data_IF_341630081462
#
_entry.id   IF_341630081462
#
_cell.length_a   1.000
_cell.length_b   1.000
_cell.length_c   1.000
_cell.angle_alpha   90.00
_cell.angle_beta   90.00
_cell.angle_gamma   90.00
#
_symmetry.space_group_name_H-M   'P 1'
#
loop_
_entity.id
_entity.type
_entity.pdbx_description
1 polymer ?
#
# COMPACT_ATOMS: atom_id res chain seq x y z
N UNK A 1 27.56 -35.58 -21.98
CA UNK A 1 27.83 -34.12 -23.33
C UNK A 1 26.48 -33.29 -23.18
N UNK A 2 24.88 -34.04 -23.34
CA UNK A 2 23.65 -33.08 -23.79
C UNK A 2 23.38 -32.90 -21.97
N UNK A 3 23.25 -33.73 -21.01
CA UNK A 3 22.65 -33.04 -19.66
C UNK A 3 23.54 -31.78 -19.67
N UNK A 4 24.88 -31.49 -19.50
CA UNK A 4 25.69 -30.48 -19.46
C UNK A 4 25.32 -29.03 -20.27
N UNK A 5 24.73 -29.26 -21.14
CA UNK A 5 24.67 -28.27 -22.57
C UNK A 5 22.76 -28.10 -22.02
N UNK A 6 21.85 -28.62 -21.41
CA UNK A 6 20.49 -28.29 -21.13
C UNK A 6 20.62 -28.15 -19.77
N UNK A 7 21.57 -28.05 -18.25
CA UNK A 7 21.80 -27.19 -17.36
C UNK A 7 22.22 -26.16 -17.30
N UNK A 8 23.33 -26.08 -18.40
CA UNK A 8 23.60 -24.18 -18.32
C UNK A 8 22.81 -23.52 -19.87
N UNK A 9 21.84 -24.15 -20.82
CA UNK A 9 21.19 -23.16 -21.07
C UNK A 9 19.92 -23.05 -20.20
N UNK A 10 19.60 -23.55 -19.19
CA UNK A 10 18.65 -23.47 -18.11
C UNK A 10 18.90 -22.38 -17.27
N UNK A 11 20.18 -22.73 -16.72
CA UNK A 11 20.81 -21.37 -15.92
C UNK A 11 20.69 -19.94 -16.28
N UNK A 12 20.99 -20.14 -18.13
CA UNK A 12 21.24 -18.76 -18.42
C UNK A 12 20.16 -18.25 -18.91
N UNK A 13 18.86 -18.83 -18.98
CA UNK A 13 17.56 -18.38 -19.42
C UNK A 13 16.86 -18.42 -18.14
N UNK A 14 17.21 -19.17 -16.53
CA UNK A 14 16.67 -18.57 -15.79
C UNK A 14 17.43 -16.71 -15.16
N UNK A 15 19.08 -17.03 -15.11
CA UNK A 15 19.71 -15.73 -15.26
C UNK A 15 19.37 -14.72 -16.22
N UNK A 16 18.64 -14.72 -17.29
CA UNK A 16 17.93 -13.84 -18.05
C UNK A 16 16.73 -13.62 -17.14
N UNK A 17 15.84 -14.36 -17.06
CA UNK A 17 14.60 -14.07 -16.61
C UNK A 17 14.77 -13.31 -15.33
N UNK A 18 15.53 -13.74 -14.36
CA UNK A 18 15.81 -12.46 -13.13
C UNK A 18 16.37 -10.85 -13.21
N UNK A 19 17.15 -10.77 -14.36
CA UNK A 19 17.70 -9.82 -14.75
C UNK A 19 16.58 -9.07 -15.21
N UNK A 20 15.81 -9.75 -16.46
CA UNK A 20 14.67 -8.95 -17.23
C UNK A 20 13.58 -8.82 -16.01
N UNK A 21 13.58 -9.19 -14.91
CA UNK A 21 12.13 -9.12 -14.17
C UNK A 21 12.89 -8.04 -13.18
N UNK A 22 14.34 -7.61 -12.95
CA UNK A 22 14.25 -6.70 -11.42
C UNK A 22 14.27 -5.30 -12.38
N UNK A 23 14.92 -5.70 -13.29
CA UNK A 23 15.26 -4.16 -14.48
C UNK A 23 13.83 -3.80 -14.95
N UNK A 24 12.93 -4.45 -15.14
CA UNK A 24 11.69 -4.08 -15.71
C UNK A 24 10.50 -3.38 -14.48
N UNK A 25 11.11 -4.25 -13.36
CA UNK A 25 9.87 -3.62 -11.66
C UNK A 25 10.17 -2.20 -11.78
N UNK A 26 11.92 -2.08 -11.75
CA UNK A 26 12.21 -0.54 -11.09
C UNK A 26 11.87 0.16 -12.14
N UNK A 27 11.66 0.29 -13.84
CA UNK A 27 11.42 1.08 -14.46
C UNK A 27 9.96 1.40 -14.32
N UNK A 28 9.10 0.39 -14.29
CA UNK A 28 7.70 0.21 -14.55
C UNK A 28 7.40 0.94 -13.17
N UNK A 29 7.88 1.15 -11.93
CA UNK A 29 7.74 1.78 -10.84
C UNK A 29 8.26 3.27 -10.89
N UNK A 30 9.39 3.77 -11.28
CA UNK A 30 9.76 4.97 -11.48
C UNK A 30 8.89 5.61 -12.49
N UNK A 31 8.14 4.89 -13.75
CA UNK A 31 7.16 5.59 -14.56
C UNK A 31 5.99 5.73 -13.80
N UNK A 32 5.74 4.49 -12.84
CA UNK A 32 4.39 4.92 -12.07
C UNK A 32 4.13 6.05 -11.04
N UNK A 33 5.52 6.22 -10.40
CA UNK A 33 6.12 7.43 -9.50
C UNK A 33 5.59 9.00 -10.32
N UNK A 34 6.45 8.89 -11.55
CA UNK A 34 6.69 10.35 -12.12
C UNK A 34 4.76 10.33 -12.81
N UNK A 35 4.54 9.33 -12.82
CA UNK A 35 2.97 9.66 -13.45
C UNK A 35 2.13 10.50 -12.48
N UNK A 36 2.36 10.10 -10.92
CA UNK A 36 1.75 10.44 -9.57
C UNK A 36 0.59 10.49 -9.69
N UNK A 37 -0.23 10.78 -8.47
CA UNK A 37 -1.12 9.73 -7.89
C UNK A 37 -2.30 9.99 -8.76
N UNK A 38 -3.40 9.32 -8.93
CA UNK A 38 -4.60 8.92 -9.51
C UNK A 38 -5.27 8.11 -9.23
N UNK A 39 -6.72 7.38 -9.85
CA UNK A 39 -7.60 6.70 -9.79
C UNK A 39 -6.86 5.51 -8.82
N UNK A 40 -5.65 5.08 -9.07
CA UNK A 40 -5.24 3.39 -9.16
C UNK A 40 -4.42 3.67 -7.85
N UNK A 41 -3.26 4.55 -7.93
CA UNK A 41 -2.03 5.06 -7.22
C UNK A 41 -2.40 6.35 -6.41
N UNK A 42 -1.87 6.08 -4.85
CA UNK A 42 -1.56 6.99 -3.98
C UNK A 42 -0.62 6.87 -3.56
N UNK A 43 0.36 8.20 -2.88
CA UNK A 43 1.13 8.19 -2.23
C UNK A 43 1.10 8.60 -0.81
N UNK A 44 2.22 8.01 0.13
CA UNK A 44 2.21 8.31 1.26
C UNK A 44 3.45 8.71 2.22
N UNK A 45 3.91 9.77 2.03
CA UNK A 45 5.66 9.77 2.64
C UNK A 45 6.04 9.10 3.69
N UNK A 46 4.86 8.72 4.86
CA UNK A 46 5.09 8.05 6.14
C UNK A 46 3.99 6.96 6.44
N UNK A 47 4.15 6.09 6.86
CA UNK A 47 3.23 5.20 7.44
C UNK A 47 2.49 5.79 8.79
N UNK A 48 3.25 6.21 9.63
CA UNK A 48 3.05 6.51 11.46
C UNK A 48 3.93 7.81 11.41
N UNK A 49 4.98 7.95 10.87
CA UNK A 49 6.03 9.39 11.47
C UNK A 49 5.24 10.51 10.73
N UNK A 50 5.34 11.76 12.03
CA UNK A 50 4.71 12.34 11.66
C UNK A 50 6.44 13.83 11.59
N UNK A 51 6.78 13.57 10.24
CA UNK A 51 7.73 14.58 9.70
C UNK A 51 7.46 16.05 9.81
N UNK A 52 6.57 16.46 10.39
CA UNK A 52 6.53 18.10 10.47
C UNK A 52 6.97 18.38 12.60
N UNK A 53 6.18 17.34 12.90
CA UNK A 53 5.98 17.01 14.85
C UNK A 53 7.03 16.56 14.93
N UNK A 54 8.20 15.66 14.36
CA UNK A 54 9.08 14.65 14.75
C UNK A 54 8.68 13.95 15.34
N UNK A 55 7.28 13.28 15.52
CA UNK A 55 6.75 12.44 16.72
C UNK A 55 6.05 11.23 15.56
N UNK A 56 5.99 10.20 16.68
CA UNK A 56 4.60 8.79 15.87
C UNK A 56 3.38 9.67 16.29
N UNK A 57 2.74 9.55 15.00
CA UNK A 57 1.03 10.02 14.65
C UNK A 57 0.37 8.66 14.79
N UNK A 58 -0.59 7.97 14.99
CA UNK A 58 -1.18 7.36 15.04
C UNK A 58 -2.67 7.87 13.52
N UNK A 59 -2.68 9.12 13.37
CA UNK A 59 -3.79 9.43 12.63
C UNK A 59 -3.57 9.33 11.58
N UNK A 60 -1.78 8.83 11.03
CA UNK A 60 -1.26 8.56 10.01
C UNK A 60 -1.61 7.35 9.79
N UNK A 61 -1.66 6.47 10.36
CA UNK A 61 -1.97 4.95 10.29
C UNK A 61 -3.52 4.93 10.02
N UNK A 62 -4.23 5.59 10.32
CA UNK A 62 -5.78 5.90 10.03
C UNK A 62 -5.65 6.26 8.62
N UNK A 63 -5.13 6.93 8.32
CA UNK A 63 -5.22 7.24 7.10
C UNK A 63 -4.46 6.32 5.96
N UNK A 64 -3.44 5.55 6.22
CA UNK A 64 -3.16 4.51 5.38
C UNK A 64 -4.16 3.22 5.54
N UNK A 65 -4.83 3.24 6.61
CA UNK A 65 -6.17 2.40 6.53
C UNK A 65 -7.24 3.09 5.98
N UNK A 66 -7.56 3.98 5.99
CA UNK A 66 -8.52 4.53 5.22
C UNK A 66 -8.38 4.25 3.45
N UNK A 67 -6.86 4.48 3.36
CA UNK A 67 -6.66 4.49 1.56
C UNK A 67 -7.10 2.51 1.19
N UNK A 68 -6.24 1.76 2.09
CA UNK A 68 -6.48 0.48 1.69
C UNK A 68 -7.81 0.23 1.61
N UNK A 69 -9.22 0.89 2.73
CA UNK A 69 -10.27 0.27 2.49
C UNK A 69 -11.04 0.96 1.06
N UNK A 70 -10.54 2.72 0.88
CA UNK A 70 -11.52 3.14 -0.20
C UNK A 70 -10.98 2.64 -1.49
N UNK A 71 -9.30 1.59 -1.90
CA UNK A 71 -8.85 1.22 -2.42
C UNK A 71 -9.81 -0.01 -2.85
N UNK A 72 -9.75 -0.96 -1.72
CA UNK A 72 -10.65 -2.27 -1.60
C UNK A 72 -12.12 -2.09 -2.43
N UNK A 73 -12.73 -1.20 -1.77
CA UNK A 73 -14.10 -0.63 -1.80
C UNK A 73 -14.50 -0.37 -3.36
N UNK A 74 -13.67 0.04 -4.26
CA UNK A 74 -13.63 0.86 -5.34
C UNK A 74 -12.98 -0.39 -6.63
N UNK A 75 -12.16 -0.10 -7.18
CA UNK A 75 -11.24 -1.02 -8.52
C UNK A 75 -10.13 -2.62 -7.65
N UNK A 76 -9.46 -1.23 -6.46
CA UNK A 76 -8.24 -1.82 -6.26
C UNK A 76 -7.24 -0.80 -6.34
N UNK A 77 -5.93 -1.04 -6.11
CA UNK A 77 -5.10 0.16 -6.59
C UNK A 77 -3.98 -0.39 -5.74
N UNK A 78 -2.63 0.45 -5.92
CA UNK A 78 -1.48 0.86 -5.24
C UNK A 78 -1.34 2.06 -4.74
N UNK A 79 -1.03 1.57 -2.90
CA UNK A 79 -0.62 2.41 -1.87
C UNK A 79 0.85 2.39 -2.34
N UNK A 80 1.88 3.67 -2.00
CA UNK A 80 3.00 3.67 -2.32
C UNK A 80 3.59 4.51 -1.17
N UNK A 81 4.27 4.14 -0.04
CA UNK A 81 4.56 4.60 1.15
C UNK A 81 6.12 4.84 1.22
N UNK A 82 6.83 6.29 1.32
CA UNK A 82 7.84 6.69 1.05
C UNK A 82 8.40 7.65 -0.03
N UNK A 83 7.31 8.43 -0.54
CA UNK A 83 7.00 9.18 -1.24
C UNK A 83 6.15 10.23 -1.19
N UNK A 84 6.69 11.14 -1.10
CA UNK A 84 5.48 12.53 -1.09
C UNK A 84 4.88 12.84 -1.80
N UNK A 85 4.14 13.90 -1.60
CA UNK A 85 3.15 14.54 -2.66
C UNK A 85 3.75 15.29 -3.80
N UNK A 86 4.62 15.81 -4.18
CA UNK A 86 6.01 16.09 -4.43
C UNK A 86 6.67 14.99 -5.80
N UNK A 87 6.55 13.99 -5.38
CA UNK A 87 6.44 12.87 -5.94
C UNK A 87 8.77 12.86 -6.00
N UNK A 88 8.90 13.39 -4.38
CA UNK A 88 10.49 12.49 -4.15
C UNK A 88 10.31 11.50 -3.60
N UNK A 89 11.15 10.63 -3.60
CA UNK A 89 11.65 9.58 -2.78
C UNK A 89 12.13 9.83 -1.82
N UNK A 90 11.78 9.41 -0.20
CA UNK A 90 11.91 9.64 0.90
C UNK A 90 12.11 8.78 1.87
N UNK A 91 11.70 7.23 1.30
CA UNK A 91 12.12 6.48 2.23
C UNK A 91 11.78 5.84 3.09
N UNK A 92 11.56 5.14 3.65
CA UNK A 92 11.16 4.36 4.93
C UNK A 92 11.85 4.35 6.42
N UNK A 93 12.93 5.28 6.61
CA UNK A 93 14.14 5.20 7.26
C UNK A 93 13.12 5.96 8.71
N UNK A 94 12.37 6.90 8.73
CA UNK A 94 11.73 7.67 9.59
C UNK A 94 11.09 6.70 10.61
N UNK A 95 10.02 5.87 9.77
CA UNK A 95 9.17 5.10 10.15
C UNK A 95 10.21 3.77 10.83
N UNK A 96 10.81 3.04 10.52
CA UNK A 96 11.68 2.34 10.77
C UNK A 96 12.31 2.83 11.77
N UNK A 97 13.07 3.89 12.38
CA UNK A 97 13.22 4.61 13.91
C UNK A 97 12.13 4.51 14.84
N UNK A 98 10.90 4.63 14.36
CA UNK A 98 9.64 4.14 15.83
C UNK A 98 9.63 2.90 15.81
N UNK A 99 9.82 1.72 15.47
CA UNK A 99 9.73 0.45 15.22
C UNK A 99 10.87 0.03 16.23
N UNK A 100 10.68 -1.12 17.26
CA UNK A 100 11.24 -1.80 17.91
C UNK A 100 12.83 -2.25 17.09
N UNK A 101 12.85 -2.69 16.49
CA UNK A 101 14.36 -3.25 15.69
C UNK A 101 14.50 -2.53 14.74
N UNK A 102 13.94 -1.40 14.34
CA UNK A 102 13.60 -0.65 12.96
C UNK A 102 14.08 -1.21 11.74
N UNK A 103 13.17 -2.33 11.47
CA UNK A 103 13.52 -3.13 9.95
C UNK A 103 12.28 -3.14 9.15
N UNK A 104 12.62 -3.43 8.16
CA UNK A 104 12.03 -3.89 6.89
C UNK A 104 10.75 -4.81 7.62
N UNK A 105 11.34 -6.15 8.41
CA UNK A 105 10.12 -7.16 8.25
C UNK A 105 9.50 -6.28 9.76
N UNK A 106 9.69 -5.48 10.38
CA UNK A 106 8.95 -5.13 11.62
C UNK A 106 8.15 -3.93 11.03
N UNK A 107 8.51 -3.43 9.94
CA UNK A 107 7.20 -1.98 9.17
C UNK A 107 6.36 -3.54 8.57
N UNK A 108 6.45 -4.47 7.89
CA UNK A 108 5.38 -5.19 7.47
C UNK A 108 4.75 -5.74 8.78
N UNK A 109 5.28 -5.94 9.29
CA UNK A 109 4.44 -6.88 10.39
C UNK A 109 3.36 -5.80 10.99
N UNK A 110 3.71 -4.48 11.49
CA UNK A 110 3.01 -3.39 12.19
C UNK A 110 2.25 -3.36 10.74
N UNK A 111 2.13 -2.90 9.56
CA UNK A 111 1.36 -2.70 9.00
C UNK A 111 -0.06 -4.09 8.79
N UNK A 112 0.68 -4.87 8.79
CA UNK A 112 -0.23 -6.17 8.07
C UNK A 112 -0.92 -6.51 9.93
N UNK A 113 -0.58 -6.27 10.77
CA UNK A 113 -1.26 -6.21 12.19
C UNK A 113 -2.55 -4.81 11.97
N UNK A 114 -2.08 -3.70 11.37
CA UNK A 114 -2.99 -2.45 11.87
C UNK A 114 -4.32 -2.98 10.60
N UNK A 115 -3.80 -3.83 9.69
CA UNK A 115 -5.04 -4.07 8.78
C UNK A 115 -5.88 -5.56 9.26
N UNK A 116 -4.90 -6.40 10.21
CA UNK A 116 -6.11 -7.64 10.64
C UNK A 116 -6.65 -7.05 11.40
N UNK A 117 -6.30 -5.81 12.55
CA UNK A 117 -7.03 -5.00 13.32
C UNK A 117 -8.29 -4.59 12.70
N UNK A 118 -7.62 -4.03 11.57
CA UNK A 118 -9.34 -3.06 11.04
C UNK A 118 -10.47 -3.85 10.36
N UNK A 119 -10.13 -5.05 9.49
CA UNK A 119 -10.55 -5.67 8.40
C UNK A 119 -10.28 -7.07 8.47
N UNK A 120 -9.84 -7.72 9.61
CA UNK A 120 -9.67 -8.79 9.32
C UNK A 120 -8.60 -9.77 8.56
N UNK A 121 -8.21 -10.39 9.56
CA UNK A 121 -6.70 -11.53 8.87
C UNK A 121 -7.11 -11.99 7.38
N UNK A 122 -8.23 -12.98 7.17
CA UNK A 122 -8.55 -12.94 5.67
C UNK A 122 -8.37 -11.98 4.38
N UNK A 123 -8.63 -10.57 4.77
CA UNK A 123 -8.26 -9.66 4.02
C UNK A 123 -7.11 -8.95 3.74
N UNK A 124 -5.99 -9.12 5.03
CA UNK A 124 -5.21 -9.14 4.76
C UNK A 124 -4.13 -9.82 4.58
N UNK A 125 -4.68 -10.95 4.33
CA UNK A 125 -3.64 -12.09 3.64
C UNK A 125 -3.89 -12.60 2.33
N UNK A 126 -5.24 -11.89 1.90
CA UNK A 126 -5.74 -12.73 0.73
C UNK A 126 -6.03 -11.44 -0.40
N UNK A 127 -6.15 -10.29 0.10
CA UNK A 127 -6.52 -9.18 -0.99
C UNK A 127 -4.55 -8.31 -0.62
N UNK A 128 -4.10 -8.20 -0.24
CA UNK A 128 -2.83 -7.47 0.32
C UNK A 128 -1.32 -7.83 -0.16
N UNK A 129 -1.12 -7.42 -1.81
CA UNK A 129 0.66 -7.67 -1.97
C UNK A 129 1.71 -6.56 -1.53
N UNK A 130 2.23 -6.57 -0.33
CA UNK A 130 3.22 -6.09 0.00
C UNK A 130 5.01 -5.99 -0.57
N UNK A 131 5.43 -5.13 -1.12
CA UNK A 131 7.09 -5.55 -1.49
C UNK A 131 7.47 -4.16 -0.69
N UNK A 132 8.55 -4.45 -0.92
CA UNK A 132 9.78 -3.34 -0.68
C UNK A 132 11.40 -3.12 -1.84
N UNK A 133 10.83 -2.44 -2.76
CA UNK A 133 11.99 -1.87 -4.10
C UNK A 133 12.56 -1.07 -3.43
N UNK A 134 14.00 -1.12 -4.08
CA UNK A 134 14.67 -0.09 -4.25
C UNK A 134 14.40 1.03 -4.94
N UNK A 135 13.98 2.25 -5.19
CA UNK A 135 14.28 3.44 -5.93
C UNK A 135 14.70 4.28 -5.66
N UNK A 136 15.83 4.69 -6.76
CA UNK A 136 17.29 5.96 -6.40
C UNK A 136 18.09 5.10 -5.35
N UNK A 137 18.38 3.78 -4.92
CA UNK A 137 18.73 3.29 -3.84
C UNK A 137 18.10 3.66 -2.35
N UNK A 138 17.01 3.85 -2.78
CA UNK A 138 16.02 4.57 -1.24
C UNK A 138 15.17 3.17 -1.62
N UNK A 139 14.80 2.65 -0.28
CA UNK A 139 13.57 1.29 0.01
C UNK A 139 12.29 2.58 0.31
N UNK A 140 11.23 2.39 -0.48
CA UNK A 140 9.86 1.81 -0.58
C UNK A 140 9.19 0.96 -0.42
N UNK A 141 7.74 1.44 0.32
CA UNK A 141 7.24 -0.01 0.22
C UNK A 141 5.65 0.39 -0.70
N UNK A 142 5.79 -0.52 -1.41
CA UNK A 142 4.44 -0.98 -2.21
C UNK A 142 3.69 -1.43 -1.86
N UNK A 143 1.76 -1.37 -1.61
CA UNK A 143 0.93 -2.48 -1.20
C UNK A 143 0.21 -2.32 -2.33
N UNK A 144 0.10 -3.76 -3.00
CA UNK A 144 -1.24 -3.55 -3.90
C UNK A 144 -2.15 -4.09 -3.39
N UNK A 145 -3.62 -3.51 -3.65
CA UNK A 145 -4.53 -3.63 -3.16
C UNK A 145 -5.62 -3.97 -3.59
N UNK A 146 -6.12 -5.32 -3.98
CA UNK A 146 -7.29 -5.91 -4.48
C UNK A 146 -8.49 -5.31 -4.66
N UNK A 147 -9.35 -5.66 -5.62
CA UNK A 147 -10.97 -5.40 -5.67
C UNK A 147 -11.22 -6.02 -4.55
N UNK A 148 -11.96 -5.27 -3.11
CA UNK A 148 -12.90 -6.36 -2.37
C UNK A 148 -14.10 -6.79 -2.38
N UNK A 149 -14.34 -8.14 -2.33
CA UNK A 149 -15.61 -9.20 -2.48
C UNK A 149 -16.56 -8.75 -1.39
N UNK A 150 -15.86 -7.69 -0.22
CA UNK A 150 -17.20 -7.36 0.64
C UNK A 150 -16.63 -5.72 0.97
N UNK A 151 -17.60 -5.03 1.85
CA UNK A 151 -17.63 -3.60 2.02
C UNK A 151 -16.50 -3.54 3.30
N UNK A 152 -15.49 -2.73 3.51
CA UNK A 152 -14.92 -2.20 3.96
C UNK A 152 -15.31 -0.94 4.72
N UNK A 153 -15.21 -0.55 6.63
CA UNK A 153 -15.28 0.32 6.56
C UNK A 153 -14.55 0.64 7.68
N UNK A 154 -13.90 1.66 7.52
CA UNK A 154 -12.34 2.37 8.21
C UNK A 154 -13.20 2.65 9.91
N UNK A 155 -12.78 2.40 10.76
CA UNK A 155 -12.78 3.31 12.17
C UNK A 155 -11.84 5.03 11.88
N UNK A 156 -12.71 5.99 12.21
CA UNK A 156 -11.62 7.17 12.25
C UNK A 156 -11.99 8.25 13.47
N UNK A 157 -11.06 8.70 14.10
CA UNK A 157 -11.10 9.88 14.96
C UNK A 157 -11.53 11.24 14.67
N UNK A 158 -12.36 11.60 15.43
CA UNK A 158 -12.31 12.57 14.95
C UNK A 158 -11.45 13.67 16.09
N UNK A 159 -11.82 15.44 16.22
CA UNK A 159 -10.54 16.46 16.61
C UNK A 159 -10.48 16.21 18.28
N UNK A 160 -11.40 15.58 19.15
CA UNK A 160 -12.23 15.40 20.25
C UNK A 160 -11.36 13.98 20.63
N UNK A 161 -11.11 12.92 19.56
CA UNK A 161 -10.71 11.39 19.49
C UNK A 161 -12.20 10.66 20.01
N UNK A 162 -12.98 10.85 19.53
CA UNK A 162 -14.51 9.82 19.49
C UNK A 162 -14.64 9.17 18.14
N UNK A 163 -14.63 7.85 18.02
CA UNK A 163 -14.32 7.09 16.65
C UNK A 163 -16.02 6.38 16.34
N UNK A 164 -15.77 6.59 15.09
CA UNK A 164 -16.63 6.29 14.32
C UNK A 164 -16.07 5.47 12.90
N UNK A 165 -17.21 4.58 12.47
CA UNK A 165 -17.16 3.64 11.20
C UNK A 165 -17.84 4.93 10.55
N UNK A 166 -16.87 5.04 8.84
CA UNK A 166 -17.10 5.54 8.05
C UNK A 166 -16.98 4.85 6.40
N UNK A 167 -17.65 5.34 6.03
CA UNK A 167 -17.45 4.38 4.15
C UNK A 167 -16.67 5.47 3.23
N UNK A 168 -15.82 4.33 2.68
CA UNK A 168 -14.54 5.43 1.71
C UNK A 168 -14.39 4.63 0.45
N UNK A 169 -14.65 5.26 -0.47
CA UNK A 169 -14.04 4.80 -1.80
C UNK A 169 -13.22 5.72 -2.51
N UNK A 170 -12.63 5.07 -3.65
CA UNK A 170 -11.65 5.52 -4.74
C UNK A 170 -12.18 6.49 -5.75
N UNK A 171 -12.31 8.16 -5.69
CA UNK A 171 -12.65 8.80 -6.77
C UNK A 171 -11.82 9.44 -7.40
N UNK A 172 -11.25 9.23 -8.40
CA UNK A 172 -10.22 9.87 -9.17
C UNK A 172 -9.23 9.80 -7.95
N UNK A 173 -8.81 10.83 -8.03
CA UNK A 173 -7.02 10.59 -7.24
C UNK A 173 -7.48 10.91 -5.40
N UNK A 174 -8.42 10.82 -5.33
CA UNK A 174 -8.70 11.11 -3.45
C UNK A 174 -9.60 9.82 -2.98
N UNK A 175 -9.65 10.13 -1.65
CA UNK A 175 -10.19 8.90 -1.14
C UNK A 175 -11.45 10.08 -0.11
N UNK A 176 -12.83 9.42 -0.99
CA UNK A 176 -13.99 10.36 -0.81
C UNK A 176 -15.06 9.57 0.32
N UNK A 177 -15.48 9.61 1.67
CA UNK A 177 -16.71 9.26 2.36
C UNK A 177 -17.73 9.46 1.45
N UNK A 178 -18.40 8.50 1.16
CA UNK A 178 -19.90 7.87 1.18
C UNK A 178 -20.55 8.71 2.10
N UNK A 179 -21.77 8.93 1.92
CA UNK A 179 -22.68 9.06 3.00
C UNK A 179 -23.28 8.39 3.22
N UNK A 180 -24.24 8.24 4.51
CA UNK A 180 -24.82 6.88 4.98
C UNK A 180 -26.02 6.71 4.64
N UNK A 181 -26.58 7.81 3.70
CA UNK A 181 -27.64 7.40 3.21
C UNK A 181 -27.61 7.30 1.77
N UNK A 182 -26.57 6.99 1.28
CA UNK A 182 -25.86 6.37 0.01
C UNK A 182 -25.36 4.68 -0.39
N UNK A 183 -24.59 4.90 1.17
CA UNK A 183 -23.96 3.52 1.50
C UNK A 183 -24.45 2.24 1.08
N UNK A 184 -25.97 1.92 1.39
CA UNK A 184 -26.78 0.63 0.62
C UNK A 184 -26.28 0.75 -0.50
N UNK A 185 -27.08 2.00 -1.46
CA UNK A 185 -27.17 1.76 -2.71
C UNK A 185 -26.07 1.24 -3.16
N UNK A 186 -24.81 2.21 -2.98
CA UNK A 186 -23.61 1.97 -3.27
C UNK A 186 -22.99 0.19 -3.29
N UNK A 187 -23.35 -0.45 -2.20
CA UNK A 187 -22.67 -1.69 -1.64
C UNK A 187 -23.74 -2.63 -2.26
N UNK A 188 -24.77 -2.23 -2.46
CA UNK A 188 -25.79 -3.21 -3.35
C UNK A 188 -25.55 -3.05 -4.78
N UNK A 189 -24.91 -2.20 -5.56
CA UNK A 189 -24.40 -1.89 -6.73
C UNK A 189 -23.06 -2.57 -6.82
N UNK A 190 -21.91 -2.33 -5.91
CA UNK A 190 -21.03 -2.87 -6.35
C UNK A 190 -20.34 -4.40 -5.51
N UNK A 191 -21.36 -4.89 -4.60
CA UNK A 191 -21.13 -6.24 -4.04
C UNK A 191 -22.00 -7.26 -4.40
N UNK A 192 -23.00 -7.05 -5.09
CA UNK A 192 -24.11 -8.03 -5.33
C UNK A 192 -23.72 -8.20 -6.65
#
# INVERSE_FOLDING_TARGET
>A
ARRNLLAKELNEFLSNITVTSDENVDTDLIGLIKEGENSGVEFKTTMRYDMRENKVNKKLEEVILKTIAAFSNAEGGTLVMGVDDDQNIIGLENDYRTLKNGTKDEFELHLRNLVNNAYGVQFATNSLTVLFPEVEDTEICTVEIKQGLKPLYSEVSDKNGNKSKKFYVRSGNSSQEIDITEVASYVNQRFE
#
